data_IF_153772917283
#
_entry.id   IF_153772917283
#
_cell.length_a   1.000
_cell.length_b   1.000
_cell.length_c   1.000
_cell.angle_alpha   90.00
_cell.angle_beta   90.00
_cell.angle_gamma   90.00
#
_symmetry.space_group_name_H-M   'P 1'
#
loop_
_entity.id
_entity.type
_entity.pdbx_description
1 polymer ?
#
# COMPACT_ATOMS: atom_id res chain seq x y z
N UNK A 1 47.38 -2.40 -20.83
CA UNK A 1 47.18 -2.80 -19.77
C UNK A 1 47.30 -1.92 -19.00
N UNK A 2 46.30 -0.77 -18.57
CA UNK A 2 46.14 0.55 -17.82
C UNK A 2 45.25 -0.06 -16.74
N UNK A 3 46.34 -0.20 -15.19
CA UNK A 3 45.21 -0.15 -14.11
C UNK A 3 44.87 1.39 -13.37
N UNK A 4 43.57 1.33 -13.50
CA UNK A 4 43.18 2.23 -12.53
C UNK A 4 42.46 2.05 -10.91
N UNK A 5 43.36 3.03 -10.45
CA UNK A 5 43.13 2.68 -8.95
C UNK A 5 42.20 3.69 -8.55
N UNK A 6 41.39 3.46 -7.35
CA UNK A 6 40.33 3.47 -6.80
C UNK A 6 40.58 4.38 -5.82
N UNK A 7 40.04 5.57 -5.91
CA UNK A 7 39.79 6.75 -4.31
C UNK A 7 39.42 5.97 -3.16
N UNK A 8 40.15 5.91 -2.23
CA UNK A 8 39.54 5.66 -1.16
C UNK A 8 39.46 6.83 -0.13
N UNK A 9 37.30 6.52 0.36
CA UNK A 9 36.78 7.57 0.78
C UNK A 9 37.35 7.16 2.37
N UNK A 10 37.31 8.75 2.78
CA UNK A 10 37.88 9.40 4.01
C UNK A 10 36.22 9.49 4.79
N UNK A 11 36.98 8.39 5.78
CA UNK A 11 35.69 8.32 6.87
C UNK A 11 35.87 10.26 7.62
N UNK A 12 34.48 10.80 7.38
CA UNK A 12 34.34 12.09 8.49
C UNK A 12 33.64 11.70 9.59
N UNK A 13 33.95 11.83 10.68
CA UNK A 13 33.81 11.76 12.29
C UNK A 13 32.20 12.68 12.50
N UNK A 14 31.29 12.39 12.90
CA UNK A 14 30.11 13.07 13.80
C UNK A 14 30.31 13.88 14.56
N UNK A 15 30.02 15.15 14.49
CA UNK A 15 30.04 15.72 16.07
C UNK A 15 29.03 15.07 17.06
N UNK A 16 29.73 15.64 18.09
CA UNK A 16 28.81 14.55 19.52
C UNK A 16 27.55 15.25 20.00
N UNK A 17 26.63 14.51 20.48
CA UNK A 17 25.54 14.70 21.12
C UNK A 17 25.58 15.72 22.63
N UNK A 18 25.19 16.86 22.31
CA UNK A 18 24.78 17.20 24.07
C UNK A 18 24.41 16.73 25.01
N UNK A 19 24.71 16.44 26.51
CA UNK A 19 24.40 16.32 27.60
C UNK A 19 23.08 16.77 28.21
N UNK A 20 22.05 15.75 28.42
CA UNK A 20 20.65 16.54 29.40
C UNK A 20 20.72 17.27 30.66
N UNK A 21 20.48 18.71 30.71
CA UNK A 21 20.37 19.15 31.75
C UNK A 21 19.45 18.45 32.67
N UNK A 22 19.35 17.93 34.33
CA UNK A 22 18.37 17.97 35.00
C UNK A 22 17.91 19.34 35.46
N UNK A 23 16.09 19.35 35.07
CA UNK A 23 15.75 20.39 35.78
C UNK A 23 15.02 20.04 37.13
N UNK A 24 14.97 20.80 38.00
CA UNK A 24 14.77 20.23 39.75
C UNK A 24 13.24 20.72 39.97
N UNK A 25 12.30 20.35 40.05
CA UNK A 25 11.07 20.52 40.86
C UNK A 25 10.78 21.47 41.10
N UNK A 26 9.48 21.82 41.07
CA UNK A 26 8.42 22.65 41.66
C UNK A 26 6.98 22.07 42.34
N UNK A 27 6.95 21.76 43.06
CA UNK A 27 5.60 21.24 43.43
C UNK A 27 4.36 22.07 43.68
N UNK A 28 3.80 22.36 43.19
CA UNK A 28 2.56 23.25 43.40
C UNK A 28 0.76 22.06 43.21
N UNK A 29 0.11 21.67 44.60
CA UNK A 29 -0.99 21.12 44.97
C UNK A 29 -2.27 21.55 44.01
N UNK A 30 -2.67 20.98 43.61
CA UNK A 30 -4.05 21.30 42.67
C UNK A 30 -5.25 20.06 43.23
N UNK A 31 -6.17 20.54 43.87
CA UNK A 31 -7.09 19.48 44.52
C UNK A 31 -8.06 18.82 43.38
N UNK A 32 -7.69 17.47 44.08
CA UNK A 32 -8.82 16.66 42.93
C UNK A 32 -10.11 17.10 43.28
N UNK A 33 -10.58 16.91 41.94
CA UNK A 33 -12.08 16.52 41.93
C UNK A 33 -12.11 15.32 40.74
N UNK A 34 -12.88 14.12 41.58
CA UNK A 34 -13.00 12.80 40.71
C UNK A 34 -14.23 13.16 39.85
N UNK A 35 -13.95 13.05 37.82
CA UNK A 35 -15.04 13.15 37.15
C UNK A 35 -14.98 11.64 36.85
N UNK A 36 -15.89 10.64 36.59
CA UNK A 36 -15.42 9.48 36.30
C UNK A 36 -15.60 9.71 34.46
N UNK A 37 -14.27 9.21 34.06
CA UNK A 37 -14.40 8.98 32.68
C UNK A 37 -15.07 7.76 32.25
N UNK A 38 -16.11 7.78 32.03
CA UNK A 38 -16.34 6.59 31.13
C UNK A 38 -15.56 6.10 29.65
N UNK A 39 -14.36 5.22 30.12
CA UNK A 39 -13.31 4.76 29.25
C UNK A 39 -14.28 3.89 28.12
N UNK A 40 -14.59 4.59 27.13
CA UNK A 40 -15.12 4.24 25.97
C UNK A 40 -13.96 3.19 25.27
N UNK A 41 -14.00 1.79 25.31
CA UNK A 41 -13.25 1.15 24.63
C UNK A 41 -13.52 1.16 23.59
N UNK A 42 -12.94 2.02 22.64
CA UNK A 42 -13.26 1.92 20.83
C UNK A 42 -11.97 0.72 20.64
N UNK A 43 -12.62 -0.86 20.69
CA UNK A 43 -12.09 -2.17 19.97
C UNK A 43 -11.09 -1.07 18.53
N UNK A 44 -10.02 -1.11 18.21
CA UNK A 44 -9.39 -0.84 17.76
C UNK A 44 -9.41 -2.07 16.65
N UNK A 45 -10.89 -1.56 15.51
CA UNK A 45 -10.22 -2.58 14.37
C UNK A 45 -9.42 -2.24 13.73
N UNK A 46 -8.27 -3.26 13.74
CA UNK A 46 -7.15 -2.67 12.47
C UNK A 46 -7.40 -2.69 11.17
N UNK A 47 -8.31 -1.75 10.95
CA UNK A 47 -8.28 -1.41 9.79
C UNK A 47 -6.92 -1.30 9.01
N UNK A 48 -7.13 -1.96 7.82
CA UNK A 48 -6.02 -2.54 6.82
C UNK A 48 -5.32 -0.42 5.85
N UNK A 49 -4.64 -0.53 4.93
CA UNK A 49 -4.42 0.67 5.00
C UNK A 49 -5.78 1.27 4.46
N UNK A 50 -5.77 2.47 4.40
CA UNK A 50 -6.83 3.60 4.08
C UNK A 50 -6.06 4.00 2.71
N UNK A 51 -7.12 4.01 1.32
CA UNK A 51 -6.25 4.66 0.42
C UNK A 51 -5.48 5.79 0.69
N UNK A 52 -6.84 7.05 1.29
CA UNK A 52 -5.99 8.33 1.45
C UNK A 52 -4.83 8.25 2.31
N UNK A 53 -3.92 7.40 2.78
CA UNK A 53 -2.90 7.39 3.23
C UNK A 53 -1.80 7.37 2.12
N UNK A 54 -1.74 7.09 1.35
CA UNK A 54 -1.09 7.48 0.26
C UNK A 54 -2.03 8.20 -1.04
N UNK A 55 -1.75 9.22 -1.59
CA UNK A 55 -2.34 10.13 -2.45
C UNK A 55 -2.00 10.07 -4.15
N UNK A 56 -1.14 9.19 -3.88
CA UNK A 56 -0.95 8.36 -5.55
C UNK A 56 -2.01 7.11 -5.75
N UNK A 57 -2.17 6.43 -4.77
CA UNK A 57 -3.27 5.07 -4.45
C UNK A 57 -4.54 5.78 -4.25
N UNK A 58 -4.86 6.89 -3.82
CA UNK A 58 -6.61 7.74 -3.32
C UNK A 58 -6.45 8.29 -5.00
N UNK A 59 -5.68 8.93 -5.39
CA UNK A 59 -6.02 9.03 -7.00
C UNK A 59 -6.51 8.00 -7.89
N UNK A 60 -5.90 6.86 -7.83
CA UNK A 60 -6.25 5.54 -8.45
C UNK A 60 -6.99 5.29 -8.14
N UNK A 61 -7.64 5.08 -6.88
CA UNK A 61 -8.96 4.41 -7.02
C UNK A 61 -10.44 5.55 -7.30
N UNK A 62 -10.16 7.00 -7.18
CA UNK A 62 -11.08 7.32 -7.66
C UNK A 62 -11.03 7.39 -9.50
N UNK A 63 -9.93 7.51 -9.63
CA UNK A 63 -9.74 7.28 -11.42
C UNK A 63 -10.60 6.27 -12.18
N UNK A 64 -9.86 4.85 -11.32
CA UNK A 64 -10.48 3.46 -11.89
C UNK A 64 -11.95 3.37 -11.98
N UNK A 65 -12.49 4.04 -10.60
CA UNK A 65 -14.16 4.13 -10.55
C UNK A 65 -14.43 5.14 -11.29
N UNK A 66 -14.68 6.20 -11.98
CA UNK A 66 -14.74 7.09 -12.91
C UNK A 66 -14.48 6.45 -14.28
N UNK A 67 -13.39 5.58 -14.56
CA UNK A 67 -13.50 4.79 -15.92
C UNK A 67 -14.55 3.65 -15.67
N UNK A 68 -14.95 2.48 -14.75
CA UNK A 68 -15.95 2.11 -14.57
C UNK A 68 -16.73 2.24 -14.67
N UNK A 69 -17.35 3.84 -13.83
CA UNK A 69 -19.00 4.63 -14.09
C UNK A 69 -18.87 4.30 -16.26
N UNK A 70 -18.00 5.11 -16.41
CA UNK A 70 -17.62 5.63 -17.74
C UNK A 70 -18.44 4.17 -18.71
N UNK A 71 -18.30 3.12 -18.05
CA UNK A 71 -18.46 1.94 -18.84
C UNK A 71 -19.79 1.23 -18.79
N UNK A 72 -19.86 1.76 -17.60
CA UNK A 72 -21.80 1.22 -17.01
C UNK A 72 -21.72 0.27 -16.09
N UNK A 73 -20.15 0.20 -15.79
CA UNK A 73 -20.11 -0.67 -14.38
C UNK A 73 -20.28 0.43 -13.02
N UNK A 74 -20.59 -0.61 -12.09
CA UNK A 74 -20.51 -0.32 -10.54
C UNK A 74 -19.23 -0.22 -10.06
N UNK A 75 -19.12 1.08 -9.48
CA UNK A 75 -17.80 1.19 -8.68
C UNK A 75 -17.11 -0.01 -7.88
N UNK A 76 -15.80 0.13 -7.51
CA UNK A 76 -15.41 -1.12 -6.59
C UNK A 76 -15.22 -0.13 -5.26
N UNK A 77 -15.77 -1.29 -4.55
CA UNK A 77 -15.53 -0.97 -3.08
C UNK A 77 -14.43 -1.25 -2.79
N UNK A 78 -13.82 -0.36 -1.98
CA UNK A 78 -12.49 -0.57 -1.05
C UNK A 78 -12.47 -1.67 -0.25
N UNK A 79 -11.51 -2.76 -0.16
CA UNK A 79 -11.15 -3.31 0.96
C UNK A 79 -10.04 -3.50 1.36
N UNK A 80 -9.72 -3.26 2.61
CA UNK A 80 -8.10 -2.63 3.10
C UNK A 80 -7.41 -4.21 3.83
N UNK A 81 -8.28 -5.39 3.52
CA UNK A 81 -7.52 -6.91 3.71
C UNK A 81 -7.21 -6.91 2.26
N UNK A 82 -7.95 -6.57 1.31
CA UNK A 82 -7.33 -6.61 -0.18
C UNK A 82 -6.28 -5.81 -0.41
N UNK A 83 -6.45 -4.56 0.05
CA UNK A 83 -5.31 -3.63 -0.21
C UNK A 83 -3.92 -3.82 0.25
N UNK A 84 -4.11 -4.48 1.96
CA UNK A 84 -2.77 -4.83 2.43
C UNK A 84 -1.90 -5.85 1.37
N UNK A 85 -2.61 -7.00 0.87
CA UNK A 85 -2.32 -8.20 0.05
C UNK A 85 -1.40 -7.52 -0.86
N UNK A 86 -2.18 -6.24 -1.75
CA UNK A 86 -1.65 -5.89 -3.11
C UNK A 86 -0.49 -5.15 -2.77
N UNK A 87 -0.39 -3.78 -1.35
CA UNK A 87 0.76 -3.70 -0.66
C UNK A 87 1.81 -4.48 -0.64
N UNK A 88 1.86 -5.82 0.04
CA UNK A 88 2.76 -6.50 0.50
C UNK A 88 3.30 -6.97 -0.65
N UNK A 89 3.10 -7.13 -1.56
CA UNK A 89 3.22 -7.91 -3.30
C UNK A 89 4.01 -6.89 -3.80
N UNK A 90 3.26 -5.37 -3.65
CA UNK A 90 4.04 -4.11 -4.67
C UNK A 90 5.50 -4.16 -3.76
N UNK A 91 5.69 -3.92 -2.52
CA UNK A 91 6.38 -4.31 -1.51
C UNK A 91 8.06 -5.49 -1.46
N UNK A 92 7.57 -6.48 -2.18
CA UNK A 92 7.98 -8.16 -1.72
C UNK A 92 8.72 -7.42 -3.60
N UNK A 93 7.82 -7.45 -4.77
CA UNK A 93 8.60 -6.97 -5.83
C UNK A 93 9.59 -5.89 -5.92
N UNK A 94 9.93 -4.79 -4.99
CA UNK A 94 10.84 -4.25 -4.86
C UNK A 94 12.07 -4.67 -4.17
N UNK A 95 11.66 -5.54 -2.88
CA UNK A 95 12.70 -5.60 -1.57
C UNK A 95 13.18 -7.16 -2.34
N UNK A 96 13.11 -7.68 -3.39
CA UNK A 96 13.49 -9.05 -4.42
C UNK A 96 13.76 -8.96 -5.62
N UNK A 97 13.58 -7.48 -6.05
CA UNK A 97 14.01 -7.19 -7.03
C UNK A 97 13.38 -8.41 -8.45
N UNK A 98 12.19 -8.34 -8.52
CA UNK A 98 11.24 -9.32 -9.79
C UNK A 98 10.27 -8.18 -10.12
N UNK A 99 9.60 -8.58 -10.94
CA UNK A 99 8.20 -8.13 -11.35
C UNK A 99 7.64 -9.47 -12.30
N UNK A 100 6.80 -9.88 -11.53
CA UNK A 100 5.96 -11.49 -11.86
C UNK A 100 4.57 -11.24 -10.79
N UNK A 101 2.87 -11.70 -11.20
CA UNK A 101 2.24 -12.38 -10.85
C UNK A 101 2.30 -12.82 -9.36
N UNK A 102 3.36 -13.96 -10.28
CA UNK A 102 3.57 -15.31 -9.03
C UNK A 102 5.21 -14.45 -8.07
N UNK A 103 4.93 -14.71 -6.72
CA UNK A 103 7.15 -14.41 -5.99
C UNK A 103 7.73 -15.56 -6.63
N UNK A 104 8.59 -15.04 -5.80
CA UNK A 104 10.02 -15.88 -5.89
C UNK A 104 10.05 -17.39 -5.08
N UNK A 105 8.93 -17.61 -4.32
CA UNK A 105 8.22 -18.53 -3.20
C UNK A 105 6.96 -18.84 -3.84
N UNK A 106 6.90 -18.68 -4.96
CA UNK A 106 6.12 -19.51 -5.80
C UNK A 106 4.36 -19.20 -5.45
N UNK A 107 4.51 -18.24 -4.65
CA UNK A 107 2.58 -17.64 -4.12
C UNK A 107 2.43 -17.22 -5.62
N UNK A 108 1.34 -17.73 -5.93
CA UNK A 108 0.30 -17.14 -7.09
C UNK A 108 -0.57 -15.59 -6.01
N UNK A 109 -1.31 -14.61 -6.40
CA UNK A 109 -2.13 -13.59 -6.49
C UNK A 109 -3.00 -14.12 -5.44
N UNK A 110 -3.86 -15.63 -6.05
CA UNK A 110 -4.70 -16.32 -5.10
C UNK A 110 -3.99 -17.14 -4.03
N UNK A 111 -2.64 -17.76 -3.97
CA UNK A 111 -2.84 -17.86 -3.01
C UNK A 111 -2.54 -16.83 -1.92
N UNK A 112 -1.85 -15.72 -2.15
CA UNK A 112 -1.64 -14.04 -1.11
C UNK A 112 -3.52 -14.31 -0.46
N UNK A 113 -3.78 -13.71 -1.50
CA UNK A 113 -5.31 -13.65 -0.87
C UNK A 113 -6.24 -14.84 -0.44
N UNK A 114 -5.79 -16.22 0.03
CA UNK A 114 -5.99 -17.39 0.38
C UNK A 114 -5.36 -17.15 2.24
N UNK A 115 -4.38 -16.96 1.56
CA UNK A 115 -3.43 -17.15 2.93
C UNK A 115 -3.52 -15.70 4.13
N UNK A 116 -4.51 -15.04 3.44
CA UNK A 116 -4.26 -13.37 4.63
C UNK A 116 -5.77 -13.87 4.49
N UNK A 117 -6.77 -15.32 4.45
CA UNK A 117 -7.84 -15.08 4.71
C UNK A 117 -9.16 -15.10 3.87
N UNK A 118 -8.57 -14.45 3.11
CA UNK A 118 -9.59 -13.42 2.53
C UNK A 118 -10.92 -14.59 1.29
N UNK A 119 -11.80 -14.43 1.37
CA UNK A 119 -12.73 -15.04 0.93
C UNK A 119 -13.12 -14.88 -0.74
N UNK A 120 -13.48 -15.53 -1.67
CA UNK A 120 -13.92 -14.89 -2.91
C UNK A 120 -14.37 -15.62 -3.73
N UNK A 121 -15.28 -15.75 -4.50
CA UNK A 121 -15.78 -16.43 -5.79
C UNK A 121 -14.96 -16.19 -7.04
N UNK A 122 -14.39 -14.77 -7.36
CA UNK A 122 -13.38 -14.59 -8.34
C UNK A 122 -12.48 -13.65 -8.06
N UNK A 123 -11.25 -13.57 -8.32
CA UNK A 123 -10.46 -12.19 -8.32
C UNK A 123 -9.41 -12.87 -9.70
N UNK A 124 -8.80 -11.11 -9.81
CA UNK A 124 -7.82 -10.64 -10.84
C UNK A 124 -6.87 -9.68 -10.52
N UNK A 125 -5.68 -9.57 -10.88
CA UNK A 125 -4.74 -8.97 -10.43
C UNK A 125 -4.22 -8.34 -11.83
N UNK A 126 -4.10 -6.99 -11.59
CA UNK A 126 -2.91 -5.94 -12.42
C UNK A 126 -2.08 -5.61 -11.84
N UNK A 127 -0.68 -6.01 -12.40
CA UNK A 127 0.82 -5.51 -12.02
C UNK A 127 1.36 -4.47 -12.76
N UNK A 128 2.08 -3.56 -12.53
CA UNK A 128 2.74 -2.50 -13.47
C UNK A 128 4.28 -2.07 -12.98
N UNK A 129 5.06 -1.71 -13.30
CA UNK A 129 6.28 -1.19 -13.02
C UNK A 129 6.66 -0.08 -13.82
N UNK A 130 7.35 1.20 -13.51
CA UNK A 130 8.18 2.06 -14.01
C UNK A 130 6.94 3.60 -13.84
N UNK A 131 5.89 3.33 -13.25
CA UNK A 131 4.76 4.01 -13.34
C UNK A 131 5.11 5.56 -12.39
N UNK A 132 5.28 6.43 -12.03
CA UNK A 132 5.02 7.24 -11.26
C UNK A 132 3.07 8.27 -10.45
N UNK A 133 2.81 7.91 -11.66
CA UNK A 133 1.96 8.17 -11.28
C UNK A 133 0.45 7.74 -11.73
N UNK A 134 -0.62 8.07 -10.87
CA UNK A 134 -2.36 7.10 -10.96
C UNK A 134 -2.60 7.18 -12.62
N UNK A 135 -2.68 8.43 -12.92
CA UNK A 135 -2.80 8.57 -14.39
C UNK A 135 -2.02 7.65 -15.20
N UNK A 136 -1.00 7.93 -15.83
CA UNK A 136 -0.06 6.98 -16.23
C UNK A 136 -0.48 5.97 -15.95
N UNK A 137 -0.31 5.13 -14.87
CA UNK A 137 -0.58 3.38 -14.79
C UNK A 137 -2.09 3.09 -15.48
N UNK A 138 -2.79 3.90 -15.12
CA UNK A 138 -4.32 3.56 -15.10
C UNK A 138 -4.53 3.82 -16.60
N UNK A 139 -3.87 4.21 -17.83
CA UNK A 139 -3.78 4.68 -19.05
C UNK A 139 -3.39 3.39 -19.53
N UNK A 140 -1.87 3.07 -18.51
CA UNK A 140 -0.69 1.57 -19.37
C UNK A 140 -1.52 0.75 -18.99
N UNK A 141 -2.53 0.51 -17.97
CA UNK A 141 -3.40 -0.68 -17.81
C UNK A 141 -4.40 -0.73 -19.17
N UNK A 142 -5.39 0.55 -19.12
CA UNK A 142 -6.46 0.34 -20.45
C UNK A 142 -5.32 0.62 -21.89
N UNK A 143 -4.37 0.58 -21.43
CA UNK A 143 -3.49 0.51 -23.12
C UNK A 143 -3.56 -1.19 -23.84
N UNK A 144 -3.68 -2.34 -22.17
CA UNK A 144 -3.67 -3.42 -21.96
C UNK A 144 -5.19 -4.29 -22.52
N UNK A 145 -5.13 -5.03 -23.59
CA UNK A 145 -6.51 -5.59 -23.75
C UNK A 145 -6.82 -6.50 -22.21
N UNK A 146 -5.87 -7.22 -21.78
CA UNK A 146 -5.57 -8.34 -20.53
C UNK A 146 -6.08 -7.58 -18.95
N UNK A 147 -5.20 -6.17 -19.06
CA UNK A 147 -5.43 -5.10 -18.28
C UNK A 147 -6.91 -4.56 -17.95
N UNK A 148 -6.95 -4.15 -19.03
CA UNK A 148 -8.24 -3.87 -19.16
C UNK A 148 -9.79 -4.11 -19.20
N UNK A 149 -9.79 -5.57 -19.26
CA UNK A 149 -10.28 -6.38 -19.38
C UNK A 149 -10.73 -7.00 -17.38
N UNK A 150 -9.82 -6.82 -16.74
CA UNK A 150 -9.62 -6.71 -15.51
C UNK A 150 -10.42 -5.51 -15.01
N UNK A 151 -10.21 -4.39 -14.97
CA UNK A 151 -10.37 -3.45 -14.66
C UNK A 151 -12.51 -3.31 -15.37
N UNK A 152 -12.68 -3.37 -16.39
CA UNK A 152 -14.03 -3.27 -16.94
C UNK A 152 -14.75 -4.44 -16.40
N UNK A 153 -14.68 -5.35 -15.96
CA UNK A 153 -15.13 -6.53 -15.73
C UNK A 153 -15.95 -5.93 -14.27
N UNK A 154 -17.71 -5.71 -14.70
CA UNK A 154 -18.50 -5.77 -13.38
C UNK A 154 -18.86 -6.80 -12.67
N UNK A 155 -17.99 -7.63 -12.99
CA UNK A 155 -18.72 -8.73 -11.84
C UNK A 155 -17.61 -8.87 -11.05
N UNK A 156 -16.52 -8.03 -10.81
CA UNK A 156 -15.81 -7.89 -9.73
C UNK A 156 -16.04 -6.30 -8.99
N UNK A 157 -16.23 -6.98 -7.97
CA UNK A 157 -17.21 -5.40 -7.33
C UNK A 157 -16.56 -4.92 -5.78
N UNK A 158 -15.35 -5.59 -5.29
CA UNK A 158 -14.38 -5.08 -4.64
C UNK A 158 -13.02 -5.34 -4.94
N UNK A 159 -12.30 -4.28 -4.18
CA UNK A 159 -10.87 -4.04 -4.74
C UNK A 159 -9.80 -3.61 -3.87
N UNK A 160 -8.34 -3.64 -3.51
CA UNK A 160 -7.66 -2.69 -3.22
C UNK A 160 -5.92 -2.74 -4.04
N UNK A 161 -5.79 -1.58 -3.27
CA UNK A 161 -4.02 -1.33 -4.61
C UNK A 161 -3.24 -1.51 -3.86
N UNK A 162 -1.51 -1.26 -3.75
CA UNK A 162 -0.48 -1.42 -3.60
C UNK A 162 0.90 -0.80 -4.06
N UNK A 163 1.30 -0.16 -3.77
CA UNK A 163 2.23 0.87 -3.95
C UNK A 163 3.32 0.74 -3.38
N UNK A 164 4.63 0.79 -3.94
CA UNK A 164 6.01 0.53 -3.79
C UNK A 164 6.94 1.29 -4.81
N UNK A 165 7.34 2.87 -4.46
CA UNK A 165 8.05 3.06 -5.68
C UNK A 165 7.15 3.36 -6.81
N UNK A 166 7.74 2.67 -7.83
CA UNK A 166 7.20 2.95 -9.27
C UNK A 166 6.48 1.13 -9.25
N UNK A 167 6.29 0.05 -8.38
CA UNK A 167 5.57 -0.96 -8.77
C UNK A 167 4.06 -1.17 -8.30
N UNK A 168 3.29 -1.14 -8.88
CA UNK A 168 1.63 -1.03 -8.55
C UNK A 168 1.07 -2.50 -8.41
N UNK A 169 0.46 -2.85 -7.50
CA UNK A 169 -0.33 -4.00 -7.69
C UNK A 169 -1.82 -3.73 -7.29
N UNK A 170 -3.11 -4.22 -8.09
CA UNK A 170 -4.55 -3.79 -8.14
C UNK A 170 -5.16 -5.12 -8.11
N UNK A 171 -5.32 -5.79 -7.00
CA UNK A 171 -6.47 -7.10 -6.31
C UNK A 171 -7.54 -6.35 -6.80
N UNK A 172 -8.38 -7.35 -7.46
CA UNK A 172 -9.64 -6.88 -7.73
C UNK A 172 -10.45 -8.80 -6.58
N UNK A 173 -11.67 -8.55 -6.24
CA UNK A 173 -12.43 -9.30 -6.06
C UNK A 173 -13.93 -9.89 -6.04
N UNK A 174 -14.90 -10.35 -5.94
CA UNK A 174 -15.88 -10.57 -5.34
C UNK A 174 -16.02 -11.73 -4.82
N UNK A 175 -16.70 -11.21 -3.59
CA UNK A 175 -16.83 -12.23 -2.33
C UNK A 175 -17.77 -13.47 -2.76
#
# INVERSE_FOLDING_TARGET
MRVRERPTLRRMRAPGSPSPRSFREHLHHVVATAGALVACACGGDAAGPDPSADPAVAAFVELVNAHRGSVGCPELVWQPDVAAVAQAHSADMVARDFFSHTNPDGASPFDRLTAAGIAYSAAAENIAWGYATAEAVLAGWLGSSGHRANIENCALTEHGVGLDGTHWTHLFIRP
#
